data_IF_968075829358
#
_entry.id   IF_968075829358
#
_cell.length_a   1.000
_cell.length_b   1.000
_cell.length_c   1.000
_cell.angle_alpha   90.00
_cell.angle_beta   90.00
_cell.angle_gamma   90.00
#
_symmetry.space_group_name_H-M   'P 1'
#
loop_
_entity.id
_entity.type
_entity.pdbx_description
1 polymer ?
#
# COMPACT_ATOMS: atom_id res chain seq x y z
N UNK A 1 -2.10 24.58 58.67
CA UNK A 1 -1.49 23.11 58.73
C UNK A 1 -0.72 23.05 57.46
N UNK A 2 0.57 22.77 57.64
CA UNK A 2 1.46 22.40 56.56
C UNK A 2 0.87 21.38 55.72
N UNK A 3 1.34 21.50 54.25
CA UNK A 3 2.58 20.95 53.75
C UNK A 3 3.22 21.18 52.53
N UNK A 4 4.75 21.60 52.86
CA UNK A 4 5.12 21.62 51.32
C UNK A 4 5.68 20.56 51.10
N UNK A 5 4.92 20.34 49.61
CA UNK A 5 6.28 19.29 48.75
C UNK A 5 6.58 20.44 47.07
N UNK A 6 7.84 20.20 47.48
CA UNK A 6 8.64 20.75 46.69
C UNK A 6 8.87 19.62 45.07
N UNK A 7 8.73 20.05 44.43
CA UNK A 7 9.30 19.01 43.04
C UNK A 7 10.32 19.89 42.10
N UNK A 8 11.07 20.13 42.30
CA UNK A 8 12.51 20.62 41.54
C UNK A 8 12.62 19.63 40.22
N UNK A 9 11.66 20.06 39.14
CA UNK A 9 11.05 19.59 37.94
C UNK A 9 12.92 20.24 37.11
N UNK A 10 13.55 19.52 36.75
CA UNK A 10 15.17 20.60 36.36
C UNK A 10 14.50 20.24 35.01
N UNK A 11 15.15 21.21 34.22
CA UNK A 11 14.83 21.56 32.97
C UNK A 11 15.93 20.61 32.57
N UNK A 12 15.38 19.44 31.58
CA UNK A 12 16.31 19.06 30.61
C UNK A 12 15.82 19.85 29.25
N UNK A 13 16.88 20.42 28.68
CA UNK A 13 17.43 21.05 27.48
C UNK A 13 16.54 19.88 26.39
N UNK A 14 15.25 19.85 26.15
CA UNK A 14 15.48 19.25 24.44
C UNK A 14 16.03 19.38 23.93
N UNK A 15 17.54 18.65 23.44
CA UNK A 15 18.29 19.17 21.83
C UNK A 15 16.79 19.81 20.83
N UNK A 16 16.62 21.34 20.25
CA UNK A 16 15.60 20.91 19.56
C UNK A 16 16.46 20.30 18.67
N UNK A 17 14.95 19.24 18.10
CA UNK A 17 14.86 18.61 16.88
C UNK A 17 15.16 19.16 16.02
N UNK A 18 16.36 19.16 14.94
CA UNK A 18 16.68 19.90 13.52
C UNK A 18 15.63 18.72 12.69
N UNK A 19 14.98 20.02 12.57
CA UNK A 19 13.83 19.73 10.96
C UNK A 19 14.39 19.38 10.04
N UNK A 20 14.94 18.34 10.23
CA UNK A 20 15.78 18.21 8.37
C UNK A 20 14.36 18.51 7.95
N UNK A 21 14.77 19.51 6.83
CA UNK A 21 13.27 19.78 6.08
C UNK A 21 13.87 19.12 4.52
N UNK A 22 13.38 17.78 4.36
CA UNK A 22 13.24 16.34 3.81
C UNK A 22 13.20 17.17 2.33
N UNK A 23 13.64 17.58 1.72
CA UNK A 23 13.04 18.05 -0.06
C UNK A 23 12.62 16.67 -0.67
N UNK A 24 11.64 16.25 -0.32
CA UNK A 24 11.54 15.02 -1.25
C UNK A 24 10.95 14.99 -2.65
N UNK A 25 12.15 14.74 -3.83
CA UNK A 25 11.83 14.93 -4.90
C UNK A 25 10.07 14.83 -5.58
N UNK A 26 9.97 15.92 -6.46
CA UNK A 26 8.76 15.24 -7.13
C UNK A 26 8.96 15.07 -7.97
N UNK A 27 8.25 13.63 -8.19
CA UNK A 27 8.36 12.65 -9.53
C UNK A 27 6.35 13.21 -10.03
N UNK A 28 6.51 13.93 -11.09
CA UNK A 28 5.44 13.74 -11.71
C UNK A 28 4.05 12.51 -11.93
N UNK A 29 3.48 12.21 -11.71
CA UNK A 29 2.31 11.09 -11.44
C UNK A 29 2.37 10.41 -12.43
N UNK A 30 2.91 10.86 -14.01
CA UNK A 30 2.51 9.92 -15.29
C UNK A 30 4.14 8.94 -15.57
N UNK A 31 5.45 9.75 -14.73
CA UNK A 31 6.77 9.00 -14.38
C UNK A 31 6.15 8.11 -13.45
N UNK A 32 5.68 8.03 -12.27
CA UNK A 32 5.18 7.01 -11.31
C UNK A 32 3.98 6.11 -12.29
N UNK A 33 3.52 6.18 -12.70
CA UNK A 33 2.51 5.53 -14.26
C UNK A 33 3.55 4.68 -14.83
N UNK A 34 4.33 5.16 -15.55
CA UNK A 34 5.17 4.61 -16.84
C UNK A 34 6.19 3.61 -15.72
N UNK A 35 6.51 3.64 -14.46
CA UNK A 35 7.81 2.84 -13.62
C UNK A 35 6.61 1.53 -13.38
N UNK A 36 5.57 2.00 -12.39
CA UNK A 36 4.52 0.85 -12.15
C UNK A 36 4.57 0.41 -13.35
N UNK A 37 4.15 0.59 -14.58
CA UNK A 37 3.81 -0.24 -15.62
C UNK A 37 4.73 -1.53 -15.93
N UNK A 38 5.61 -0.85 -15.93
CA UNK A 38 6.92 -1.29 -16.16
C UNK A 38 7.09 -3.17 -15.20
N UNK A 39 6.50 -2.87 -14.38
CA UNK A 39 6.34 -3.65 -13.18
C UNK A 39 4.86 -5.09 -13.36
N UNK A 40 4.20 -4.42 -14.61
CA UNK A 40 2.77 -5.67 -14.06
C UNK A 40 3.11 -6.47 -14.24
N UNK A 41 3.96 -7.54 -14.29
CA UNK A 41 4.51 -8.53 -14.30
C UNK A 41 4.70 -9.13 -12.87
N UNK A 42 5.54 -7.96 -12.16
CA UNK A 42 6.74 -8.70 -11.02
C UNK A 42 5.05 -7.52 -9.96
N UNK A 43 4.04 -8.54 -10.01
CA UNK A 43 2.96 -8.09 -8.45
C UNK A 43 3.61 -7.75 -6.87
N UNK A 44 5.18 -8.88 -7.03
CA UNK A 44 5.55 -8.44 -5.40
C UNK A 44 6.21 -7.32 -5.41
N UNK A 45 6.91 -6.81 -6.59
CA UNK A 45 7.64 -5.40 -6.50
C UNK A 45 6.37 -4.43 -6.73
N UNK A 46 5.77 -4.65 -7.40
CA UNK A 46 4.60 -3.48 -7.54
C UNK A 46 4.18 -3.75 -6.39
N UNK A 47 3.33 -4.84 -5.40
CA UNK A 47 3.16 -4.69 -4.03
C UNK A 47 3.61 -3.77 -3.24
N UNK A 48 4.86 -3.80 -3.15
CA UNK A 48 5.56 -2.81 -2.32
C UNK A 48 5.93 -1.44 -2.78
N UNK A 49 5.67 -0.79 -3.74
CA UNK A 49 6.04 0.02 -4.15
C UNK A 49 4.38 0.60 -3.80
N UNK A 50 2.76 0.03 -3.86
CA UNK A 50 1.92 0.81 -3.65
C UNK A 50 2.17 1.45 -1.74
N UNK A 51 3.20 0.82 -1.02
CA UNK A 51 3.22 1.17 0.82
C UNK A 51 3.94 2.19 0.80
N UNK A 52 4.90 2.82 -1.01
CA UNK A 52 5.93 3.88 -0.40
C UNK A 52 5.10 4.93 0.10
N UNK A 53 4.36 5.58 -1.00
CA UNK A 53 3.20 6.68 -0.51
C UNK A 53 2.19 7.05 -0.90
N UNK A 54 0.65 7.46 -0.94
CA UNK A 54 -0.37 7.89 -1.55
C UNK A 54 -0.22 7.95 -3.01
N UNK A 55 0.52 8.88 -3.71
CA UNK A 55 0.46 8.68 -5.12
C UNK A 55 0.58 7.39 -5.61
N UNK A 56 1.46 6.21 -5.30
CA UNK A 56 2.10 5.13 -5.63
C UNK A 56 0.96 4.51 -5.53
N UNK A 57 0.38 4.39 -4.09
CA UNK A 57 -0.98 3.34 -3.93
C UNK A 57 -1.49 3.52 -4.77
N UNK A 58 -2.52 4.54 -5.19
CA UNK A 58 -3.11 5.08 -6.33
C UNK A 58 -3.04 4.09 -7.49
N UNK A 59 -1.80 4.88 -7.95
CA UNK A 59 -1.68 4.11 -9.39
C UNK A 59 -1.17 2.80 -9.12
N UNK A 60 -1.00 2.34 -8.23
CA UNK A 60 -0.30 0.87 -8.19
C UNK A 60 -1.78 0.12 -7.96
N UNK A 61 -2.41 -0.14 -7.46
CA UNK A 61 -3.59 -0.29 -6.87
C UNK A 61 -4.28 -1.24 -8.08
N UNK A 62 -4.58 -0.23 -8.93
CA UNK A 62 -5.46 -0.59 -10.70
C UNK A 62 -4.55 -1.60 -10.99
N UNK A 63 -3.00 -1.47 -11.26
CA UNK A 63 -2.38 -2.55 -12.36
C UNK A 63 -2.36 -3.77 -11.75
N UNK A 64 -2.21 -3.87 -10.14
CA UNK A 64 -2.32 -5.25 -9.22
C UNK A 64 -3.74 -5.78 -9.77
N UNK A 65 -4.62 -5.01 -9.58
CA UNK A 65 -5.47 -6.00 -9.67
C UNK A 65 -6.74 -5.97 -11.07
N UNK A 66 -5.80 -5.12 -12.09
CA UNK A 66 -6.15 -5.38 -13.58
C UNK A 66 -6.67 -6.98 -13.85
N UNK A 67 -5.09 -7.36 -13.74
CA UNK A 67 -5.46 -9.19 -14.17
C UNK A 67 -5.18 -9.66 -12.73
N UNK A 68 -5.93 -11.03 -13.04
CA UNK A 68 -6.19 -12.44 -10.99
C UNK A 68 -6.03 -13.20 -12.19
N UNK A 69 -4.71 -14.09 -11.51
CA UNK A 69 -4.69 -15.68 -12.22
C UNK A 69 -4.79 -16.66 -10.76
N UNK A 70 -5.91 -16.87 -10.64
CA UNK A 70 -6.04 -18.11 -9.92
C UNK A 70 -5.42 -19.51 -10.05
N UNK A 71 -4.66 -20.06 -9.46
CA UNK A 71 -4.56 -22.10 -10.13
C UNK A 71 -5.40 -22.74 -8.92
N UNK A 72 -5.74 -21.89 -7.81
CA UNK A 72 -7.06 -22.90 -7.35
C UNK A 72 -8.11 -22.54 -6.89
N UNK A 73 -9.11 -23.66 -7.11
CA UNK A 73 -10.46 -23.22 -6.92
C UNK A 73 -10.82 -22.56 -4.95
N UNK A 74 -10.08 -22.54 -4.15
CA UNK A 74 -10.09 -22.43 -2.83
C UNK A 74 -10.00 -20.86 -3.07
N UNK A 75 -8.38 -20.49 -3.24
CA UNK A 75 -8.13 -19.31 -3.57
C UNK A 75 -9.14 -17.89 -3.83
N UNK A 76 -9.43 -18.75 -4.87
CA UNK A 76 -11.06 -17.76 -5.44
C UNK A 76 -11.81 -17.71 -5.17
N UNK A 77 -12.73 -18.66 -3.96
CA UNK A 77 -13.65 -18.74 -3.31
C UNK A 77 -13.14 -17.46 -2.40
N UNK A 78 -12.39 -17.43 -1.65
CA UNK A 78 -11.63 -16.66 -0.52
C UNK A 78 -11.39 -15.42 -0.74
N UNK A 79 -11.05 -15.36 -2.05
CA UNK A 79 -10.96 -13.54 -3.00
C UNK A 79 -12.14 -13.41 -2.94
N UNK A 80 -13.32 -14.01 -3.69
CA UNK A 80 -14.46 -13.94 -4.40
C UNK A 80 -15.71 -13.21 -2.72
N UNK A 81 -15.50 -13.92 -1.81
CA UNK A 81 -16.09 -13.30 -0.54
C UNK A 81 -15.18 -12.17 -0.25
N UNK A 82 -13.99 -11.77 0.04
CA UNK A 82 -13.67 -10.71 0.17
C UNK A 82 -13.65 -9.83 -0.44
N UNK A 83 -13.70 -9.44 -2.03
CA UNK A 83 -14.18 -8.18 -2.58
C UNK A 83 -15.51 -8.47 -3.13
N UNK A 84 -16.40 -9.31 -2.17
CA UNK A 84 -17.99 -8.86 -2.05
C UNK A 84 -18.30 -8.26 -1.32
N UNK A 85 -17.64 -8.11 -0.22
CA UNK A 85 -17.11 -7.40 1.24
C UNK A 85 -16.69 -5.83 0.67
N UNK A 86 -15.57 -5.65 -0.83
CA UNK A 86 -14.83 -4.82 -0.62
C UNK A 86 -14.99 -4.24 -2.09
N UNK A 87 -15.97 -3.83 -2.52
CA UNK A 87 -16.85 -3.37 -3.70
C UNK A 87 -15.94 -1.88 -4.42
N UNK A 88 -14.75 -1.55 -4.07
CA UNK A 88 -14.55 -0.72 -4.55
C UNK A 88 -13.28 -1.13 -5.68
N UNK A 89 -12.45 -2.60 -4.93
CA UNK A 89 -11.68 -3.28 -5.77
C UNK A 89 -12.08 -4.25 -6.93
N UNK A 90 -13.40 -4.46 -6.38
CA UNK A 90 -13.57 -5.19 -7.82
C UNK A 90 -14.05 -4.72 -8.73
N UNK A 91 -14.05 -3.33 -8.83
CA UNK A 91 -13.85 -2.52 -9.93
C UNK A 91 -13.05 -1.78 -10.94
N UNK A 92 -12.25 -2.63 -10.24
CA UNK A 92 -10.36 -2.32 -11.08
C UNK A 92 -10.40 -4.02 -11.87
N UNK A 93 -10.96 -5.06 -12.05
CA UNK A 93 -10.79 -6.56 -12.04
C UNK A 93 -11.34 -6.27 -13.99
N UNK A 94 -10.66 -6.22 -14.33
CA UNK A 94 -10.19 -6.73 -15.99
C UNK A 94 -10.21 -7.33 -16.68
N UNK A 95 -9.38 -8.56 -16.23
CA UNK A 95 -9.01 -9.71 -16.44
C UNK A 95 -9.21 -10.77 -14.97
N UNK A 96 -9.80 -11.74 -15.58
CA UNK A 96 -9.70 -13.15 -14.43
C UNK A 96 -9.54 -14.33 -15.29
N UNK A 97 -8.42 -14.67 -14.87
CA UNK A 97 -7.59 -15.54 -15.43
C UNK A 97 -8.17 -17.04 -14.24
N UNK A 98 -8.65 -18.05 -15.00
CA UNK A 98 -9.05 -19.22 -14.24
C UNK A 98 -8.65 -20.81 -14.85
N UNK A 99 -7.59 -20.47 -16.03
CA UNK A 99 -7.07 -21.60 -16.95
C UNK A 99 -6.62 -22.39 -15.68
N UNK A 100 -5.99 -21.99 -14.77
CA UNK A 100 -5.38 -22.97 -13.45
C UNK A 100 -6.63 -23.99 -12.97
N UNK A 101 -8.09 -24.19 -13.18
CA UNK A 101 -9.35 -24.62 -12.63
C UNK A 101 -9.85 -25.83 -13.59
N UNK A 102 -8.42 -26.26 -14.68
CA UNK A 102 -8.93 -27.04 -15.70
C UNK A 102 -7.88 -28.83 -15.37
N UNK A 103 -9.18 -29.20 -14.82
CA UNK A 103 -8.98 -30.12 -14.21
C UNK A 103 -8.36 -31.39 -15.27
N UNK A 104 -7.79 -32.12 -15.53
CA UNK A 104 -7.79 -33.20 -16.66
C UNK A 104 -8.88 -34.46 -15.60
#
# INVERSE_FOLDING_TARGET
>A
MSLFFSRQSSLIAYPQAIEVKRNTPYIPPEIILVILNMLSDDKKTLASCALVNRTFNLHAIPILYHTISFTFPLTFTRFADTIYCVTECSSLIRHLDLSGFSTC
#
